data_IF_308125657359
#
_entry.id   IF_308125657359
#
_cell.length_a   1.000
_cell.length_b   1.000
_cell.length_c   1.000
_cell.angle_alpha   90.00
_cell.angle_beta   90.00
_cell.angle_gamma   90.00
#
_symmetry.space_group_name_H-M   'P 1'
#
loop_
_entity.id
_entity.type
_entity.pdbx_description
1 polymer ?
#
# COMPACT_ATOMS: atom_id res chain seq x y z
N UNK A 1 62.08 7.08 -16.44
CA UNK A 1 61.49 5.77 -16.07
C UNK A 1 60.09 7.00 -15.51
N UNK A 2 58.98 7.05 -15.73
CA UNK A 2 58.43 6.62 -17.17
C UNK A 2 56.85 7.49 -17.61
N UNK A 3 57.07 7.63 -19.13
CA UNK A 3 55.96 8.31 -19.81
C UNK A 3 55.03 7.78 -19.52
N UNK A 4 54.22 8.80 -19.04
CA UNK A 4 52.70 7.97 -18.64
C UNK A 4 51.47 8.47 -19.51
N UNK A 5 51.66 7.54 -20.57
CA UNK A 5 50.52 7.94 -21.94
C UNK A 5 48.99 8.08 -21.78
N UNK A 6 48.29 8.08 -20.25
CA UNK A 6 47.43 8.17 -20.16
C UNK A 6 47.02 8.59 -18.75
N UNK A 7 46.22 10.24 -18.93
CA UNK A 7 45.90 10.72 -18.23
C UNK A 7 44.31 10.82 -17.92
N UNK A 8 43.96 9.73 -16.95
CA UNK A 8 42.24 9.41 -16.57
C UNK A 8 41.98 10.70 -15.97
N UNK A 9 40.77 11.28 -15.71
CA UNK A 9 39.98 12.72 -14.91
C UNK A 9 39.95 11.87 -13.62
N UNK A 10 40.24 12.39 -12.94
CA UNK A 10 39.92 12.31 -11.40
C UNK A 10 40.87 10.96 -10.68
N UNK A 11 42.54 10.68 -11.11
CA UNK A 11 43.39 10.28 -10.49
C UNK A 11 44.79 11.10 -10.62
N UNK A 12 44.97 11.69 -8.56
CA UNK A 12 45.41 12.46 -8.04
C UNK A 12 45.19 13.89 -8.99
N UNK A 13 43.96 13.92 -9.05
CA UNK A 13 43.71 15.38 -9.04
C UNK A 13 43.04 15.93 -7.78
N UNK A 14 43.62 15.22 -6.33
CA UNK A 14 43.06 16.28 -5.31
C UNK A 14 43.91 16.71 -4.43
N UNK A 15 43.97 18.59 -4.37
CA UNK A 15 44.56 19.34 -3.77
C UNK A 15 44.46 21.00 -4.10
N UNK A 16 43.86 21.08 -5.00
CA UNK A 16 43.62 22.89 -5.71
C UNK A 16 42.62 23.16 -6.15
N UNK A 17 41.29 22.54 -6.07
CA UNK A 17 39.89 23.01 -6.66
C UNK A 17 39.18 22.67 -5.79
N UNK A 18 39.02 22.97 -4.45
CA UNK A 18 38.06 23.65 -3.42
C UNK A 18 37.65 24.73 -4.63
N UNK A 19 36.05 25.13 -4.93
CA UNK A 19 35.21 26.28 -5.15
C UNK A 19 35.28 26.13 -6.95
N UNK A 20 34.69 24.89 -7.28
CA UNK A 20 34.34 24.79 -8.66
C UNK A 20 32.52 24.77 -7.97
N UNK A 21 31.41 25.46 -8.22
CA UNK A 21 30.30 25.42 -7.70
C UNK A 21 29.48 24.27 -8.68
N UNK A 22 28.91 23.27 -7.56
CA UNK A 22 27.70 22.40 -8.16
C UNK A 22 26.80 23.06 -9.05
N UNK A 23 26.82 23.21 -9.66
CA UNK A 23 25.85 23.90 -10.61
C UNK A 23 24.74 23.14 -10.47
N UNK A 24 23.68 23.59 -9.91
CA UNK A 24 22.38 23.07 -10.16
C UNK A 24 22.13 22.26 -11.36
N UNK A 25 21.87 20.96 -11.24
CA UNK A 25 20.96 20.31 -12.45
C UNK A 25 19.39 20.41 -12.66
N UNK A 26 19.44 21.84 -12.97
CA UNK A 26 18.27 22.67 -13.45
C UNK A 26 17.30 21.32 -13.87
N UNK A 27 16.29 21.05 -13.11
CA UNK A 27 14.96 20.17 -13.61
C UNK A 27 15.15 20.05 -15.46
N UNK A 28 15.37 19.01 -15.67
CA UNK A 28 15.11 19.05 -17.34
C UNK A 28 13.03 19.30 -17.46
N UNK A 29 12.89 20.55 -18.44
CA UNK A 29 11.31 20.26 -18.69
C UNK A 29 11.09 18.77 -18.82
N UNK A 30 10.03 18.21 -18.14
CA UNK A 30 9.19 16.92 -18.54
C UNK A 30 9.00 17.33 -20.20
N UNK A 31 8.98 16.22 -21.23
CA UNK A 31 9.03 15.95 -22.19
C UNK A 31 7.57 15.77 -22.54
N UNK A 32 6.55 16.59 -23.25
CA UNK A 32 5.65 16.39 -23.55
C UNK A 32 4.87 14.98 -23.18
N UNK A 33 3.76 14.09 -22.34
CA UNK A 33 3.79 12.62 -22.03
C UNK A 33 2.75 12.79 -23.51
N UNK A 34 3.41 11.89 -24.31
CA UNK A 34 2.97 11.31 -25.21
C UNK A 34 1.42 10.83 -25.06
N UNK A 35 0.35 11.37 -25.57
CA UNK A 35 -0.86 10.90 -25.18
C UNK A 35 -1.90 9.80 -26.05
N UNK A 36 -0.95 9.75 -27.10
CA UNK A 36 -1.09 8.69 -27.81
C UNK A 36 -0.64 6.82 -27.71
N UNK A 37 -0.08 6.81 -26.54
CA UNK A 37 0.50 5.35 -26.25
C UNK A 37 -0.51 5.12 -25.20
N UNK A 38 -0.51 3.48 -25.56
CA UNK A 38 -1.91 2.58 -24.34
C UNK A 38 -1.24 2.98 -23.09
N UNK A 39 -2.47 3.64 -22.25
CA UNK A 39 -2.23 4.15 -21.11
C UNK A 39 -1.91 2.89 -20.15
N UNK A 40 -0.59 3.47 -19.54
CA UNK A 40 -0.17 2.24 -18.97
C UNK A 40 -1.07 1.93 -17.36
N UNK A 41 -1.46 0.77 -17.27
CA UNK A 41 -1.81 0.05 -16.29
C UNK A 41 -1.82 0.87 -15.08
N UNK A 42 -2.97 2.00 -14.15
CA UNK A 42 -2.13 2.25 -12.93
C UNK A 42 -1.75 0.91 -12.23
N UNK A 43 -0.47 1.28 -11.31
CA UNK A 43 0.49 0.46 -10.38
C UNK A 43 -1.20 0.63 -8.91
N UNK A 44 -1.59 -0.41 -8.79
CA UNK A 44 -2.64 -0.83 -7.31
C UNK A 44 -1.93 -0.08 -6.37
N UNK A 45 -2.98 0.22 -5.86
CA UNK A 45 -2.54 1.23 -4.42
C UNK A 45 -2.43 0.58 -3.73
N UNK A 46 -1.62 0.56 -2.47
CA UNK A 46 -1.32 -0.44 -1.54
C UNK A 46 -1.95 0.29 -0.46
N UNK A 47 -3.34 -0.51 0.12
CA UNK A 47 -4.10 0.53 1.47
C UNK A 47 -3.57 -0.23 2.84
N UNK A 48 -3.18 0.64 3.75
CA UNK A 48 -2.81 0.24 4.80
C UNK A 48 -3.54 0.06 5.73
N UNK A 49 -5.00 -0.80 6.49
CA UNK A 49 -5.79 -0.21 7.85
C UNK A 49 -5.92 -1.55 8.30
N UNK A 50 -6.66 -0.77 9.38
CA UNK A 50 -7.29 -1.88 10.68
C UNK A 50 -8.39 -2.69 9.72
N UNK A 51 -8.49 -4.02 9.99
CA UNK A 51 -9.51 -4.66 9.38
C UNK A 51 -9.95 -5.66 10.99
N UNK A 52 -11.27 -5.72 10.89
CA UNK A 52 -11.97 -6.56 11.69
C UNK A 52 -11.65 -8.18 11.81
N UNK A 53 -11.50 -9.07 12.75
CA UNK A 53 -10.73 -9.94 12.47
C UNK A 53 -11.78 -11.29 12.11
N UNK A 54 -12.90 -10.97 12.35
CA UNK A 54 -13.88 -11.89 12.26
C UNK A 54 -14.87 -11.33 10.67
N UNK A 55 -15.28 -10.37 10.18
CA UNK A 55 -16.08 -10.26 9.25
C UNK A 55 -14.85 -9.18 7.48
N UNK A 56 -13.45 -8.94 8.19
CA UNK A 56 -12.40 -8.39 7.13
C UNK A 56 -13.16 -6.75 6.96
N UNK A 57 -14.15 -6.66 7.55
CA UNK A 57 -14.73 -4.77 7.42
C UNK A 57 -13.12 -3.88 7.53
N UNK A 58 -12.84 -3.23 6.80
CA UNK A 58 -11.81 -2.06 6.81
C UNK A 58 -12.50 -0.74 7.53
N UNK A 59 -11.70 -0.66 9.00
CA UNK A 59 -11.86 0.05 9.90
C UNK A 59 -11.40 1.31 9.63
N UNK A 60 -11.18 2.66 9.66
CA UNK A 60 -10.49 3.39 9.60
C UNK A 60 -9.70 3.59 10.67
N UNK A 61 -8.14 4.30 10.59
CA UNK A 61 -7.11 4.32 11.02
C UNK A 61 -7.58 5.14 12.88
N UNK A 62 -8.34 6.02 12.82
CA UNK A 62 -9.27 7.00 14.04
C UNK A 62 -10.13 6.02 14.40
N UNK A 63 -10.50 4.68 14.37
CA UNK A 63 -11.68 4.10 14.83
C UNK A 63 -11.21 3.84 16.55
N UNK A 64 -12.26 3.78 17.27
CA UNK A 64 -12.14 3.23 18.75
C UNK A 64 -12.72 1.92 18.86
N UNK A 65 -11.29 1.11 19.00
CA UNK A 65 -11.36 -0.11 19.16
C UNK A 65 -11.81 -0.75 20.59
N UNK A 66 -11.95 0.36 21.06
CA UNK A 66 -12.73 -0.20 22.79
C UNK A 66 -14.28 -0.94 22.27
N UNK A 67 -14.88 -0.64 21.37
CA UNK A 67 -16.01 -0.65 20.94
C UNK A 67 -15.91 -2.10 20.27
N UNK A 68 -17.80 -2.54 19.58
CA UNK A 68 -17.85 -3.65 18.64
C UNK A 68 -17.93 -2.83 16.81
N UNK A 69 -17.59 -4.05 16.37
CA UNK A 69 -17.45 -3.80 14.98
C UNK A 69 -19.07 -3.75 14.20
N UNK A 70 -18.78 -2.06 13.41
CA UNK A 70 -20.25 -2.27 13.24
C UNK A 70 -21.37 -2.86 12.18
N UNK A 71 -20.42 -4.02 11.42
CA UNK A 71 -20.83 -4.88 10.47
C UNK A 71 -20.96 -6.20 11.44
N UNK A 72 -20.39 -6.96 12.07
CA UNK A 72 -20.82 -7.81 12.58
C UNK A 72 -20.79 -7.91 14.06
N UNK A 73 -20.82 -6.68 14.87
CA UNK A 73 -21.33 -6.73 15.98
C UNK A 73 -20.13 -7.33 17.39
N UNK A 74 -19.03 -7.96 16.70
CA UNK A 74 -18.23 -8.37 17.57
C UNK A 74 -17.10 -7.61 18.39
N UNK A 75 -16.40 -7.19 19.43
CA UNK A 75 -15.86 -6.78 20.13
C UNK A 75 -14.79 -6.65 19.63
N UNK A 76 -14.03 -5.47 19.14
CA UNK A 76 -12.96 -5.17 18.29
C UNK A 76 -11.60 -5.22 19.24
N UNK A 77 -11.88 -4.84 21.00
CA UNK A 77 -10.69 -4.96 21.82
C UNK A 77 -10.57 -6.45 22.51
N UNK A 78 -10.04 -7.27 21.54
CA UNK A 78 -9.36 -8.53 21.42
C UNK A 78 -8.17 -9.33 21.28
N UNK A 79 -7.66 -10.19 21.95
CA UNK A 79 -6.49 -10.86 21.75
C UNK A 79 -6.36 -10.99 20.20
N UNK A 80 -7.51 -11.53 19.36
CA UNK A 80 -7.48 -11.45 17.59
C UNK A 80 -7.16 -10.38 17.34
N UNK A 81 -7.51 -9.72 17.67
CA UNK A 81 -7.34 -8.21 16.85
C UNK A 81 -6.23 -7.06 17.28
N UNK A 82 -5.53 -7.79 18.10
CA UNK A 82 -3.78 -7.11 18.70
C UNK A 82 -3.09 -7.40 17.87
N UNK A 83 -1.58 -7.00 17.35
CA UNK A 83 -0.65 -6.85 16.75
C UNK A 83 -0.04 -7.94 17.02
N UNK A 84 -0.07 -7.72 18.77
CA UNK A 84 1.29 -8.97 19.51
C UNK A 84 0.59 -10.09 19.43
N UNK A 85 -0.14 -10.62 19.29
CA UNK A 85 -1.26 -11.94 19.60
C UNK A 85 -0.17 -12.86 18.74
N UNK A 86 0.31 -13.54 19.18
CA UNK A 86 1.33 -14.82 18.72
C UNK A 86 1.05 -15.76 18.99
N UNK A 87 0.11 -17.12 18.39
CA UNK A 87 -0.09 -18.72 19.52
C UNK A 87 0.82 -19.47 19.82
N UNK A 88 2.12 -19.10 19.19
CA UNK A 88 3.31 -20.02 19.82
C UNK A 88 4.12 -19.30 20.94
N UNK A 89 3.82 -18.25 21.05
CA UNK A 89 4.00 -17.63 22.81
C UNK A 89 3.75 -18.39 23.92
N UNK A 90 4.18 -18.50 24.73
CA UNK A 90 3.77 -18.99 26.58
C UNK A 90 2.40 -18.36 26.91
N UNK A 91 2.29 -16.95 26.88
CA UNK A 91 1.11 -16.12 27.06
C UNK A 91 -0.09 -15.94 25.73
N UNK A 92 0.46 -16.79 24.61
CA UNK A 92 0.20 -16.14 23.33
C UNK A 92 0.15 -14.68 23.25
N UNK A 93 1.22 -14.20 23.43
CA UNK A 93 1.53 -12.46 23.62
C UNK A 93 2.76 -12.57 23.46
N UNK A 94 3.56 -11.62 22.82
CA UNK A 94 4.59 -11.07 22.94
C UNK A 94 5.01 -10.43 24.04
N UNK A 95 3.94 -9.41 24.37
CA UNK A 95 4.32 -8.47 25.51
C UNK A 95 4.18 -9.58 26.85
N UNK A 96 4.87 -8.58 27.79
CA UNK A 96 4.94 -9.41 29.03
C UNK A 96 3.49 -9.06 29.87
N UNK A 97 2.33 -10.24 29.74
CA UNK A 97 1.33 -9.53 30.10
C UNK A 97 1.36 -10.34 31.48
N UNK A 98 0.57 -9.89 33.04
CA UNK A 98 0.77 -10.63 34.02
C UNK A 98 -0.49 -11.88 34.32
N UNK A 99 -1.22 -11.43 33.27
CA UNK A 99 -2.66 -12.80 33.39
C UNK A 99 -2.53 -13.60 32.24
N UNK A 100 -2.95 -14.80 31.74
CA UNK A 100 -3.06 -15.20 30.53
C UNK A 100 -4.88 -14.83 30.19
N UNK A 101 -5.11 -14.59 29.19
CA UNK A 101 -6.31 -13.99 28.46
C UNK A 101 -6.90 -15.48 28.32
N UNK A 102 -7.71 -16.06 28.38
CA UNK A 102 -9.01 -17.48 28.13
C UNK A 102 -9.39 -17.43 27.14
N UNK A 103 -10.09 -16.43 26.92
CA UNK A 103 -10.96 -16.36 25.56
C UNK A 103 -10.27 -15.03 24.86
N UNK A 104 -10.05 -15.50 23.80
CA UNK A 104 -9.31 -14.44 22.78
C UNK A 104 -9.93 -14.09 21.85
N UNK A 105 -11.46 -14.31 21.86
CA UNK A 105 -12.32 -13.58 21.03
C UNK A 105 -13.20 -12.87 21.57
N UNK A 106 -13.05 -12.58 22.89
CA UNK A 106 -14.03 -12.17 23.74
C UNK A 106 -13.26 -10.66 23.92
N UNK A 107 -14.50 -8.99 24.17
CA UNK A 107 -13.47 -7.89 24.78
C UNK A 107 -12.52 -8.33 26.03
N UNK A 108 -11.20 -8.01 25.93
CA UNK A 108 -10.58 -7.60 27.23
C UNK A 108 -10.02 -6.25 27.77
N UNK A 109 -9.39 -6.05 28.57
CA UNK A 109 -8.82 -4.71 29.18
C UNK A 109 -7.26 -4.89 28.84
N UNK A 110 -6.64 -5.33 28.38
CA UNK A 110 -5.49 -5.23 28.28
C UNK A 110 -4.56 -4.02 27.83
N UNK A 111 -3.74 -3.62 28.42
CA UNK A 111 -3.42 -2.23 28.69
C UNK A 111 -2.35 -2.44 27.12
N UNK A 112 -1.58 -3.47 26.76
CA UNK A 112 -0.73 -3.29 25.76
C UNK A 112 -1.76 -3.52 24.47
N UNK A 113 -2.68 -3.58 24.05
CA UNK A 113 -3.48 -3.49 23.04
C UNK A 113 -2.81 -2.60 21.73
N UNK A 114 -2.89 -2.97 20.75
CA UNK A 114 -2.38 -2.19 19.49
C UNK A 114 -3.24 -3.36 18.13
N UNK A 115 -4.01 -2.26 17.98
CA UNK A 115 -4.94 -3.02 16.58
C UNK A 115 -3.79 -3.48 15.48
N UNK A 116 -4.43 -4.57 14.99
CA UNK A 116 -3.06 -5.32 13.65
C UNK A 116 -3.88 -4.35 12.58
N UNK A 117 -2.60 -3.76 12.44
CA UNK A 117 -3.01 -3.34 10.77
C UNK A 117 -2.73 -4.33 9.40
N UNK A 118 -3.42 -4.32 8.33
CA UNK A 118 -3.14 -5.27 6.83
C UNK A 118 -3.02 -4.32 6.09
N UNK A 119 -1.84 -4.74 5.14
CA UNK A 119 -1.96 -3.93 3.92
C UNK A 119 -2.08 -4.83 3.14
N UNK A 120 -3.40 -4.16 2.52
CA UNK A 120 -3.74 -4.82 1.24
C UNK A 120 -3.53 -4.16 -0.37
N UNK A 121 -3.78 -4.97 -1.02
CA UNK A 121 -3.92 -4.17 -2.70
C UNK A 121 -5.45 -3.94 -3.12
N UNK A 122 -5.49 -2.53 -3.03
CA UNK A 122 -6.79 -2.11 -3.75
C UNK A 122 -7.12 -2.24 -4.84
N UNK A 123 -7.22 -3.06 -5.43
CA UNK A 123 -8.15 -3.86 -6.83
C UNK A 123 -9.26 -2.86 -7.27
N UNK A 124 -10.21 -2.18 -6.55
CA UNK A 124 -10.55 -0.79 -6.69
C UNK A 124 -10.47 0.33 -6.94
N UNK A 125 -9.33 0.19 -8.23
CA UNK A 125 -9.87 1.59 -9.03
C UNK A 125 -10.85 1.78 -9.37
N UNK A 126 -11.52 2.84 -8.44
CA UNK A 126 -12.34 3.73 -9.10
C UNK A 126 -12.31 3.79 -10.67
N UNK A 127 -13.44 3.49 -11.03
CA UNK A 127 -13.62 3.26 -12.84
C UNK A 127 -13.09 4.13 -13.15
N UNK A 128 -12.54 3.29 -14.51
CA UNK A 128 -12.18 4.02 -15.76
C UNK A 128 -13.42 5.20 -16.27
N UNK A 129 -13.57 6.28 -16.76
CA UNK A 129 -15.20 6.78 -17.13
C UNK A 129 -15.67 5.60 -17.27
N UNK A 130 -17.14 5.27 -16.86
CA UNK A 130 -18.47 4.51 -17.23
C UNK A 130 -17.58 3.90 -18.51
N UNK A 131 -17.24 2.85 -18.63
CA UNK A 131 -17.62 1.39 -19.38
C UNK A 131 -18.07 0.42 -18.54
N UNK A 132 -19.55 0.63 -18.42
CA UNK A 132 -20.12 0.00 -18.07
C UNK A 132 -20.22 -1.74 -18.34
N UNK A 133 -20.22 -2.61 -17.11
CA UNK A 133 -19.60 -3.76 -17.52
C UNK A 133 -20.88 -3.94 -17.29
N UNK A 134 -21.87 -3.82 -17.64
CA UNK A 134 -23.39 -4.43 -18.68
C UNK A 134 -23.10 -6.18 -18.86
N UNK A 135 -22.99 -7.38 -18.55
CA UNK A 135 -23.23 -7.99 -19.49
C UNK A 135 -23.96 -7.51 -20.63
N UNK A 136 -23.75 -7.50 -22.10
CA UNK A 136 -24.80 -6.86 -23.05
C UNK A 136 -26.20 -7.82 -22.97
N UNK A 137 -27.43 -7.29 -22.69
CA UNK A 137 -28.40 -7.66 -22.25
C UNK A 137 -29.03 -8.19 -23.92
N UNK A 138 -28.86 -8.03 -25.26
CA UNK A 138 -28.94 -8.21 -26.42
C UNK A 138 -27.82 -8.44 -27.22
N UNK A 139 -28.06 -9.44 -28.06
CA UNK A 139 -26.91 -9.13 -29.65
C UNK A 139 -26.68 -8.19 -30.25
N UNK A 140 -27.12 -7.27 -30.36
CA UNK A 140 -27.40 -6.58 -30.74
C UNK A 140 -26.36 -5.11 -30.06
N UNK A 141 -26.20 -4.82 -28.73
CA UNK A 141 -26.05 -4.69 -27.88
C UNK A 141 -24.11 -4.90 -27.40
N UNK A 142 -23.78 -5.73 -27.72
CA UNK A 142 -23.03 -6.94 -27.78
C UNK A 142 -22.14 -6.22 -28.51
N UNK A 143 -22.70 -5.88 -30.06
CA UNK A 143 -21.74 -6.03 -31.44
C UNK A 143 -21.66 -4.03 -31.23
N UNK A 144 -22.45 -3.17 -30.88
CA UNK A 144 -22.27 -2.26 -31.06
C UNK A 144 -21.08 -1.71 -29.96
N UNK A 145 -21.16 -2.20 -28.69
CA UNK A 145 -20.30 -2.38 -27.65
C UNK A 145 -18.86 -2.76 -28.57
N UNK A 146 -18.76 -4.00 -30.01
CA UNK A 146 -17.36 -4.10 -29.56
C UNK A 146 -16.93 -3.01 -31.04
N UNK A 147 -18.05 -2.80 -31.49
CA UNK A 147 -18.09 -1.72 -33.00
C UNK A 147 -16.96 -0.42 -32.11
N UNK A 148 -17.65 -0.01 -30.92
CA UNK A 148 -17.29 1.58 -30.26
C UNK A 148 -15.58 0.95 -29.42
N UNK A 149 -15.06 -0.10 -29.75
CA UNK A 149 -13.61 -0.48 -29.36
C UNK A 149 -13.01 -0.19 -30.64
N UNK A 150 -13.29 -0.18 -31.84
CA UNK A 150 -12.57 -0.13 -32.73
C UNK A 150 -12.35 1.01 -33.73
N UNK A 151 -13.22 2.19 -33.46
CA UNK A 151 -14.16 3.42 -33.94
C UNK A 151 -12.59 4.84 -33.41
N UNK A 152 -11.99 5.38 -34.30
CA UNK A 152 -10.84 6.09 -34.02
C UNK A 152 -11.46 7.34 -34.77
#
# INVERSE_FOLDING_TARGET
MGDRKYRHRGYMEDSETEYRAREERKPRAKLPLDVTGPRLPRMVQTVVAPRCYNCALTLPESFDFSGNCPRCQVALHCCKQCAYFEPSARMQCLKPIRERVAAKDKANNCEWFSPRVTVARDTSSAASPVVTNLAPRTPEDARAAFDSLFKK
#
